data_IF_183958992861
#
_entry.id   IF_183958992861
#
_cell.length_a   1.000
_cell.length_b   1.000
_cell.length_c   1.000
_cell.angle_alpha   90.00
_cell.angle_beta   90.00
_cell.angle_gamma   90.00
#
_symmetry.space_group_name_H-M   'P 1'
#
loop_
_entity.id
_entity.type
_entity.pdbx_description
1 polymer ?
#
# COMPACT_ATOMS: atom_id res chain seq x y z
N UNK A 1 -49.36 -43.46 11.55
CA UNK A 1 -48.10 -42.49 12.53
C UNK A 1 -47.10 -42.44 11.21
N UNK A 2 -46.86 -40.80 10.72
CA UNK A 2 -45.78 -40.61 9.77
C UNK A 2 -45.06 -40.20 10.79
N UNK A 3 -43.41 -40.59 10.62
CA UNK A 3 -42.82 -39.81 11.46
C UNK A 3 -41.33 -39.15 10.75
N UNK A 4 -42.16 -37.41 10.78
CA UNK A 4 -41.22 -36.89 9.86
C UNK A 4 -39.69 -37.04 10.74
N UNK A 5 -38.93 -37.28 9.58
CA UNK A 5 -37.05 -37.14 9.70
C UNK A 5 -36.74 -35.33 9.63
N UNK A 6 -36.82 -34.50 9.90
CA UNK A 6 -36.14 -33.12 10.34
C UNK A 6 -34.42 -33.60 9.92
N UNK A 7 -34.12 -33.45 8.31
CA UNK A 7 -32.83 -32.98 8.35
C UNK A 7 -32.18 -31.91 8.37
N UNK A 8 -31.22 -31.68 9.91
CA UNK A 8 -30.84 -30.83 10.00
C UNK A 8 -29.74 -30.09 8.88
N UNK A 9 -29.82 -29.70 8.26
CA UNK A 9 -28.15 -28.97 6.70
C UNK A 9 -27.35 -28.16 8.06
N UNK A 10 -26.38 -28.42 8.94
CA UNK A 10 -25.23 -27.58 9.39
C UNK A 10 -24.82 -27.00 8.10
N UNK A 11 -24.84 -25.51 8.23
CA UNK A 11 -24.20 -24.64 7.46
C UNK A 11 -22.61 -24.53 7.83
N UNK A 12 -21.61 -25.36 7.14
CA UNK A 12 -20.43 -25.23 7.37
C UNK A 12 -20.12 -23.85 7.21
N UNK A 13 -19.16 -22.72 8.34
CA UNK A 13 -19.12 -21.43 8.17
C UNK A 13 -17.34 -21.77 8.12
N UNK A 14 -16.96 -22.07 7.14
CA UNK A 14 -15.50 -21.88 6.69
C UNK A 14 -15.17 -20.24 6.92
N UNK A 15 -14.54 -19.90 7.60
CA UNK A 15 -13.59 -18.82 8.36
C UNK A 15 -12.62 -18.29 6.84
N UNK A 16 -13.11 -17.72 5.72
CA UNK A 16 -12.29 -16.99 4.95
C UNK A 16 -11.36 -16.51 5.35
N UNK A 17 -9.79 -17.02 5.82
CA UNK A 17 -8.52 -15.68 6.34
C UNK A 17 -8.43 -14.85 4.57
N UNK A 18 -8.90 -13.71 4.81
CA UNK A 18 -8.54 -12.47 3.77
C UNK A 18 -7.04 -12.49 4.16
N UNK A 19 -6.22 -12.89 3.15
CA UNK A 19 -5.02 -12.46 3.04
C UNK A 19 -4.79 -11.34 3.63
N UNK A 20 -3.46 -10.57 4.47
CA UNK A 20 -3.58 -9.32 5.00
C UNK A 20 -3.24 -9.19 3.92
N UNK A 21 -3.33 -7.39 3.83
CA UNK A 21 -2.95 -6.42 2.28
C UNK A 21 -1.53 -5.71 2.75
N UNK A 22 -1.00 -5.96 1.55
CA UNK A 22 0.31 -5.15 2.08
C UNK A 22 0.53 -4.13 1.01
N UNK A 23 0.95 -3.26 2.17
CA UNK A 23 0.52 -1.18 2.16
C UNK A 23 2.08 -1.27 1.64
N UNK A 24 2.81 -0.42 0.57
CA UNK A 24 3.33 0.29 0.02
C UNK A 24 3.43 1.46 0.35
N UNK A 25 4.11 2.19 0.64
CA UNK A 25 4.60 4.16 0.50
C UNK A 25 5.44 4.29 -0.72
N UNK A 26 4.93 5.24 -1.21
CA UNK A 26 5.82 6.07 -2.62
C UNK A 26 5.57 7.71 -1.70
N UNK A 27 7.11 8.10 -1.42
CA UNK A 27 7.28 9.53 -0.80
C UNK A 27 8.10 10.55 -1.75
N UNK A 28 7.29 11.17 -2.94
CA UNK A 28 7.78 11.90 -3.70
C UNK A 28 7.85 13.67 -3.33
N UNK A 29 8.15 14.31 -3.53
CA UNK A 29 8.03 15.92 -4.12
C UNK A 29 7.00 15.85 -5.03
N UNK A 30 6.15 16.05 -4.34
CA UNK A 30 4.58 16.10 -4.99
C UNK A 30 4.56 17.75 -5.15
N UNK A 31 4.82 18.35 -4.06
CA UNK A 31 5.11 19.86 -4.16
C UNK A 31 6.04 20.76 -3.89
N UNK A 32 6.45 21.47 -4.77
CA UNK A 32 7.87 22.08 -4.55
C UNK A 32 8.23 22.17 -5.90
N UNK A 33 10.26 22.25 -6.23
CA UNK A 33 10.43 22.66 -7.23
C UNK A 33 10.09 21.55 -8.37
N UNK A 34 10.10 20.45 -8.08
CA UNK A 34 9.74 19.57 -9.14
C UNK A 34 8.39 18.64 -9.28
N UNK A 35 7.37 19.52 -8.58
CA UNK A 35 5.57 19.15 -8.92
C UNK A 35 5.56 18.85 -9.93
N UNK A 36 5.88 19.26 -10.87
CA UNK A 36 5.39 18.93 -12.60
C UNK A 36 6.29 17.46 -13.08
N UNK A 37 7.25 16.96 -12.37
CA UNK A 37 7.52 15.58 -12.65
C UNK A 37 7.26 14.75 -11.74
N UNK A 38 6.64 14.96 -10.64
CA UNK A 38 6.19 14.31 -9.96
C UNK A 38 5.04 13.32 -9.85
N UNK A 39 4.07 13.40 -10.56
CA UNK A 39 2.60 12.97 -10.66
C UNK A 39 3.37 11.83 -11.40
N UNK A 40 3.87 12.03 -12.31
CA UNK A 40 3.89 10.67 -13.58
C UNK A 40 4.97 9.92 -12.72
N UNK A 41 5.75 10.18 -12.39
CA UNK A 41 6.39 8.99 -11.15
C UNK A 41 5.55 8.39 -10.27
N UNK A 42 5.13 9.27 -9.72
CA UNK A 42 4.24 8.53 -9.21
C UNK A 42 3.30 7.56 -9.60
N UNK A 43 2.53 7.59 -10.43
CA UNK A 43 2.00 6.76 -11.46
C UNK A 43 2.14 5.73 -11.88
N UNK A 44 3.71 5.93 -12.59
CA UNK A 44 4.41 4.90 -12.71
C UNK A 44 4.75 3.98 -11.92
N UNK A 45 5.31 4.19 -10.52
CA UNK A 45 5.24 3.20 -9.90
C UNK A 45 4.25 2.29 -9.26
N UNK A 46 2.82 3.22 -8.77
CA UNK A 46 1.61 2.26 -8.89
C UNK A 46 1.33 1.51 -9.86
N UNK A 47 1.60 2.00 -11.19
CA UNK A 47 0.96 0.78 -11.89
C UNK A 47 2.03 -0.24 -11.71
N UNK A 48 3.47 -0.21 -11.20
CA UNK A 48 3.84 -1.17 -11.47
C UNK A 48 3.75 -2.06 -9.77
N UNK A 49 3.30 -1.50 -9.03
CA UNK A 49 2.68 -2.22 -7.50
C UNK A 49 1.01 -2.79 -8.00
N UNK A 50 0.38 -1.98 -8.81
CA UNK A 50 -0.55 -3.08 -8.91
C UNK A 50 -0.49 -3.94 -10.25
N UNK A 51 0.36 -4.11 -10.98
CA UNK A 51 0.72 -5.20 -11.62
C UNK A 51 1.69 -6.19 -10.85
N UNK A 52 2.21 -5.98 -10.06
CA UNK A 52 2.59 -7.04 -9.01
C UNK A 52 1.80 -7.92 -8.20
N UNK A 53 0.53 -6.91 -7.89
CA UNK A 53 -0.58 -7.10 -7.29
C UNK A 53 -1.49 -8.26 -7.75
N UNK A 54 -1.39 -7.77 -9.13
CA UNK A 54 -2.27 -8.34 -10.06
C UNK A 54 -2.54 -9.84 -10.88
N UNK A 55 -0.80 -10.23 -10.92
CA UNK A 55 -0.16 -11.19 -11.26
C UNK A 55 -0.43 -12.74 -10.65
N UNK A 56 -1.01 -12.24 -9.08
CA UNK A 56 -1.24 -12.89 -7.54
C UNK A 56 -0.19 -13.89 -7.45
N UNK A 57 1.17 -13.73 -8.57
CA UNK A 57 2.68 -14.81 -8.04
C UNK A 57 2.98 -14.26 -6.76
N UNK A 58 3.30 -12.56 -6.29
CA UNK A 58 4.00 -12.28 -5.28
C UNK A 58 3.19 -12.73 -4.01
N UNK A 59 3.92 -13.05 -3.40
CA UNK A 59 4.10 -13.60 -1.77
C UNK A 59 2.83 -14.24 -1.39
N UNK A 60 2.69 -15.42 -2.33
CA UNK A 60 1.21 -15.75 -2.27
C UNK A 60 0.16 -15.10 -2.37
N UNK A 61 0.07 -14.29 -3.44
CA UNK A 61 -1.08 -14.16 -4.25
C UNK A 61 -1.81 -12.78 -3.20
N UNK A 62 -1.00 -12.37 -2.01
CA UNK A 62 -1.39 -11.05 -1.62
C UNK A 62 -1.81 -9.62 -2.30
N UNK A 63 -2.58 -9.08 -2.05
CA UNK A 63 -2.85 -7.57 -2.75
C UNK A 63 -1.80 -6.73 -2.35
N UNK A 64 -1.58 -5.55 -3.34
CA UNK A 64 -0.75 -4.67 -2.66
C UNK A 64 -1.92 -3.38 -2.67
N UNK A 65 -1.65 -2.67 -1.98
CA UNK A 65 -2.51 -1.25 -1.81
C UNK A 65 -1.16 -0.21 -1.71
N UNK A 66 -1.12 1.16 -2.09
CA UNK A 66 -0.17 1.67 -2.36
C UNK A 66 -0.36 3.41 -1.78
N UNK A 67 0.56 3.68 -0.65
CA UNK A 67 -0.28 5.11 0.53
C UNK A 67 1.30 6.43 -0.34
N UNK A 68 0.56 7.01 -0.71
CA UNK A 68 1.39 8.44 -1.49
C UNK A 68 1.81 9.61 -0.07
N UNK A 69 2.79 9.96 -0.05
CA UNK A 69 3.83 11.34 0.72
C UNK A 69 4.15 11.96 -0.01
N UNK A 70 4.07 13.22 0.74
CA UNK A 70 5.23 14.49 0.10
C UNK A 70 5.82 14.47 0.84
N UNK A 71 7.30 14.91 0.29
CA UNK A 71 8.40 14.94 0.70
C UNK A 71 9.12 16.22 0.46
N UNK A 72 8.30 17.24 -0.22
CA UNK A 72 8.26 18.42 -0.87
C UNK A 72 9.73 18.95 -1.98
N UNK A 73 10.58 17.92 -1.57
CA UNK A 73 11.96 17.80 -2.37
C UNK A 73 12.69 18.40 -1.26
N UNK A 74 12.73 19.99 -0.89
CA UNK A 74 13.43 20.83 -0.14
C UNK A 74 13.22 20.84 1.25
N UNK A 75 12.28 20.34 1.97
CA UNK A 75 12.17 20.15 3.53
C UNK A 75 12.03 19.07 4.66
N UNK A 76 13.53 19.21 4.19
CA UNK A 76 14.04 17.82 5.62
C UNK A 76 12.69 17.05 6.65
N UNK A 77 12.31 18.23 7.30
CA UNK A 77 11.34 18.38 8.40
C UNK A 77 9.74 17.14 7.67
N UNK A 78 9.81 18.09 7.23
CA UNK A 78 8.11 17.62 6.26
C UNK A 78 8.30 16.29 5.76
N UNK A 79 9.42 16.46 4.92
CA UNK A 79 10.28 14.72 4.49
C UNK A 79 10.11 13.42 5.86
N UNK A 80 10.69 14.44 6.68
CA UNK A 80 10.92 13.37 7.84
C UNK A 80 9.36 12.93 8.61
N UNK A 81 8.49 13.83 8.96
CA UNK A 81 6.98 13.83 9.08
C UNK A 81 6.33 12.98 8.30
N UNK A 82 6.37 13.21 6.48
CA UNK A 82 5.76 12.31 6.20
C UNK A 82 6.16 10.65 5.97
N UNK A 83 7.57 10.42 6.25
CA UNK A 83 7.67 9.07 6.24
C UNK A 83 7.29 8.45 7.69
N UNK A 84 7.36 9.15 8.65
CA UNK A 84 7.15 8.51 10.20
C UNK A 84 5.78 8.25 10.07
N UNK A 85 4.85 9.20 9.28
CA UNK A 85 3.20 8.89 9.07
C UNK A 85 3.26 7.62 8.21
N UNK A 86 4.16 7.50 7.50
CA UNK A 86 4.15 6.29 6.26
C UNK A 86 4.36 4.96 6.86
N UNK A 87 5.14 5.16 8.33
CA UNK A 87 5.62 3.61 9.01
C UNK A 87 4.72 3.35 9.98
N UNK A 88 4.46 4.45 10.46
CA UNK A 88 3.42 4.68 12.31
C UNK A 88 2.06 4.27 11.96
N UNK A 89 1.93 5.25 11.05
CA UNK A 89 -0.21 5.45 10.86
C UNK A 89 -0.55 4.44 9.97
N UNK A 90 -0.05 4.65 8.41
CA UNK A 90 -0.29 3.82 7.36
C UNK A 90 0.53 2.67 7.44
N UNK A 91 1.56 2.10 8.41
CA UNK A 91 1.77 0.77 8.23
C UNK A 91 2.56 0.25 6.93
N UNK A 92 3.07 0.77 6.55
CA UNK A 92 3.81 0.22 4.97
C UNK A 92 4.77 -0.48 5.40
N UNK A 93 4.84 -1.46 4.68
CA UNK A 93 6.11 -2.15 4.81
C UNK A 93 7.29 -1.77 4.15
N UNK A 94 7.53 -1.00 3.30
CA UNK A 94 8.74 -0.38 2.56
C UNK A 94 7.67 1.02 1.83
N UNK A 95 9.18 1.71 1.78
CA UNK A 95 8.38 2.94 1.18
C UNK A 95 9.85 3.35 -0.12
N UNK A 96 8.94 3.78 -1.61
CA UNK A 96 9.75 4.22 -2.83
C UNK A 96 9.63 5.53 -2.65
N UNK A 97 11.29 6.04 -3.09
CA UNK A 97 11.33 7.55 -2.70
C UNK A 97 12.55 7.56 -1.70
N UNK A 98 13.48 8.74 -1.51
CA UNK A 98 12.63 10.12 -1.84
C UNK A 98 13.30 10.47 -3.20
N UNK A 99 13.24 10.97 -3.84
CA UNK A 99 13.34 11.91 -5.26
C UNK A 99 14.31 12.85 -5.32
N UNK A 100 14.57 13.54 -3.86
CA UNK A 100 15.90 14.31 -3.46
C UNK A 100 16.70 14.01 -2.35
N UNK A 101 18.19 14.46 -2.72
CA UNK A 101 18.75 13.55 -2.38
C UNK A 101 18.81 14.39 -0.58
N UNK A 102 18.42 15.67 -0.59
CA UNK A 102 18.16 16.49 0.73
C UNK A 102 17.21 15.61 1.78
N UNK A 103 16.44 15.47 1.06
CA UNK A 103 14.85 14.98 1.71
C UNK A 103 15.07 13.17 2.24
N UNK A 104 16.26 12.49 1.10
CA UNK A 104 16.40 11.38 1.09
C UNK A 104 17.56 10.97 2.31
N UNK A 105 18.19 12.01 2.51
CA UNK A 105 18.62 11.67 3.87
C UNK A 105 18.69 11.97 4.98
N UNK A 106 17.51 12.64 5.08
CA UNK A 106 16.44 13.42 6.46
C UNK A 106 16.26 12.14 7.09
#
# INVERSE_FOLDING_TARGET
MKKLALLSVGALIIPTFAAAEIKMGIILGFTGPIESLTPDMGNSAELAFNEASDSGQLLGGQKISVVRADSTCIDAAAATAAAERLITSDKVVGIMGADCSGVTTA
#
